data_IF_578581788301
#
_entry.id   IF_578581788301
#
_cell.length_a   1.000
_cell.length_b   1.000
_cell.length_c   1.000
_cell.angle_alpha   90.00
_cell.angle_beta   90.00
_cell.angle_gamma   90.00
#
_symmetry.space_group_name_H-M   'P 1'
#
loop_
_entity.id
_entity.type
_entity.pdbx_description
1 polymer ?
#
# COMPACT_ATOMS: atom_id res chain seq x y z
N UNK A 1 -28.02 -21.49 -7.33
CA UNK A 1 -26.69 -21.17 -5.76
C UNK A 1 -25.64 -19.96 -6.34
N UNK A 2 -25.29 -19.21 -6.00
CA UNK A 2 -24.22 -18.02 -6.27
C UNK A 2 -22.78 -18.95 -5.83
N UNK A 3 -21.50 -18.80 -6.29
CA UNK A 3 -20.22 -19.18 -5.71
C UNK A 3 -19.33 -18.02 -6.32
N UNK A 4 -18.55 -17.59 -5.12
CA UNK A 4 -17.78 -16.94 -5.74
C UNK A 4 -16.75 -17.76 -5.54
N UNK A 5 -15.78 -17.44 -6.91
CA UNK A 5 -14.31 -17.32 -7.47
C UNK A 5 -13.26 -16.36 -8.03
N UNK A 6 -12.10 -16.99 -7.74
CA UNK A 6 -10.81 -15.66 -7.95
C UNK A 6 -10.62 -16.36 -9.08
N UNK A 7 -10.02 -16.02 -10.61
CA UNK A 7 -9.94 -16.47 -10.97
C UNK A 7 -8.05 -16.62 -11.42
N UNK A 8 -7.90 -16.10 -10.48
CA UNK A 8 -6.24 -15.90 -10.60
C UNK A 8 -5.77 -16.54 -9.42
N UNK A 9 -4.73 -17.61 -9.16
CA UNK A 9 -4.23 -18.08 -8.59
C UNK A 9 -3.08 -17.40 -7.99
N UNK A 10 -3.10 -16.56 -8.36
CA UNK A 10 -1.68 -15.69 -7.90
C UNK A 10 -1.66 -14.41 -6.46
N UNK A 11 -0.74 -15.05 -5.73
CA UNK A 11 -0.99 -14.12 -4.57
C UNK A 11 -1.05 -12.92 -4.39
N UNK A 12 -0.16 -12.22 -5.81
CA UNK A 12 0.32 -10.69 -5.60
C UNK A 12 -1.59 -9.93 -5.87
N UNK A 13 -2.63 -10.37 -6.41
CA UNK A 13 -4.09 -9.56 -6.18
C UNK A 13 -4.51 -9.36 -5.07
N UNK A 14 -4.43 -10.51 -4.16
CA UNK A 14 -4.95 -10.96 -2.86
C UNK A 14 -5.51 -9.70 -2.14
N UNK A 15 -4.55 -8.80 -1.48
CA UNK A 15 -4.43 -7.62 -0.84
C UNK A 15 -5.11 -6.53 -1.90
N UNK A 16 -5.46 -6.70 -2.70
CA UNK A 16 -6.39 -5.92 -3.32
C UNK A 16 -7.78 -6.39 -3.46
N UNK A 17 -8.04 -7.46 -4.20
CA UNK A 17 -9.21 -7.89 -4.45
C UNK A 17 -9.83 -8.61 -3.39
N UNK A 18 -8.92 -8.54 -1.83
CA UNK A 18 -9.81 -9.34 -0.83
C UNK A 18 -9.94 -10.57 -1.07
N UNK A 19 -11.41 -11.13 0.08
CA UNK A 19 -11.69 -11.91 0.05
C UNK A 19 -13.36 -11.84 0.64
N UNK A 20 -14.11 -12.69 0.06
CA UNK A 20 -15.44 -12.81 0.25
C UNK A 20 -15.95 -14.16 0.40
N UNK A 21 -16.17 -14.10 2.47
CA UNK A 21 -16.23 -15.72 3.31
C UNK A 21 -17.75 -15.29 3.92
N UNK A 22 -18.38 -16.14 3.98
CA UNK A 22 -19.89 -16.26 4.69
C UNK A 22 -19.38 -16.34 6.49
N UNK A 23 -17.81 -16.94 6.39
CA UNK A 23 -17.51 -17.05 7.83
C UNK A 23 -16.42 -16.37 8.24
N UNK A 24 -15.42 -15.64 7.37
CA UNK A 24 -14.18 -14.82 7.92
C UNK A 24 -14.76 -13.22 7.41
N UNK A 25 -15.90 -13.30 6.56
CA UNK A 25 -16.38 -11.72 6.82
C UNK A 25 -15.73 -11.44 4.90
N UNK A 26 -15.23 -10.31 4.91
CA UNK A 26 -14.94 -9.45 3.88
C UNK A 26 -13.65 -8.56 3.80
N UNK A 27 -12.56 -8.37 2.69
CA UNK A 27 -12.08 -7.63 3.38
C UNK A 27 -11.94 -6.83 1.85
N UNK A 28 -10.26 -5.74 1.49
CA UNK A 28 -10.16 -4.94 0.62
C UNK A 28 -11.19 -4.77 -0.02
N UNK A 29 -11.41 -4.71 -1.90
CA UNK A 29 -12.23 -4.60 -2.49
C UNK A 29 -13.54 -4.86 -2.31
N UNK A 30 -13.37 -6.25 -2.07
CA UNK A 30 -14.83 -6.98 -1.83
C UNK A 30 -15.34 -6.39 -0.85
N UNK A 31 -15.07 -5.86 0.34
CA UNK A 31 -15.90 -5.10 1.17
C UNK A 31 -15.77 -3.51 1.52
N UNK A 32 -14.63 -3.26 0.42
CA UNK A 32 -15.11 -1.65 0.78
C UNK A 32 -16.22 -1.52 -0.80
N UNK A 33 -16.34 -2.18 -1.81
CA UNK A 33 -17.30 -2.09 -2.54
C UNK A 33 -18.45 -3.18 -2.97
N UNK A 34 -18.61 -3.62 -1.89
CA UNK A 34 -19.68 -4.84 -1.50
C UNK A 34 -21.34 -4.20 -1.88
N UNK A 35 -21.17 -2.96 -1.65
CA UNK A 35 -22.89 -2.64 -2.37
C UNK A 35 -22.88 -2.34 -3.60
N UNK A 36 -22.10 -1.81 -4.53
CA UNK A 36 -21.69 -2.21 -5.82
C UNK A 36 -21.94 -3.60 -6.25
N UNK A 37 -20.92 -4.39 -5.92
CA UNK A 37 -20.90 -6.10 -6.05
C UNK A 37 -22.19 -6.70 -6.10
N UNK A 38 -22.84 -6.13 -4.80
CA UNK A 38 -24.15 -7.05 -4.77
C UNK A 38 -25.60 -6.41 -5.32
N UNK A 39 -25.22 -5.41 -5.86
CA UNK A 39 -26.66 -4.37 -6.29
C UNK A 39 -27.18 -3.84 -5.57
N UNK A 40 -26.94 -3.45 -4.19
CA UNK A 40 -27.53 -2.80 -3.24
C UNK A 40 -27.42 -1.00 -3.47
N UNK A 41 -25.95 -0.79 -4.26
CA UNK A 41 -25.90 0.54 -4.39
C UNK A 41 -26.95 1.23 -4.65
N UNK A 42 -27.02 2.47 -3.95
CA UNK A 42 -28.08 3.44 -4.28
C UNK A 42 -27.68 3.92 -5.71
N UNK A 43 -27.06 4.01 -6.25
CA UNK A 43 -26.41 4.69 -7.47
C UNK A 43 -26.79 3.79 -8.85
N UNK A 44 -27.16 2.21 -8.25
CA UNK A 44 -27.80 1.64 -9.18
C UNK A 44 -29.36 1.26 -9.34
N UNK A 45 -30.08 2.10 -8.45
CA UNK A 45 -31.84 2.57 -7.98
C UNK A 45 -32.48 2.82 -9.56
N UNK A 46 -31.26 3.49 -9.85
CA UNK A 46 -32.25 4.35 -11.57
C UNK A 46 -31.88 3.23 -12.94
N UNK A 47 -31.05 2.59 -12.80
CA UNK A 47 -30.61 1.09 -13.64
C UNK A 47 -31.58 0.24 -13.00
N UNK A 48 -32.08 -0.20 -11.63
CA UNK A 48 -32.36 -1.42 -11.71
C UNK A 48 -33.86 -1.09 -11.43
N UNK A 49 -34.66 -0.07 -11.37
CA UNK A 49 -35.81 0.45 -10.95
C UNK A 49 -36.69 -0.47 -11.91
N UNK A 50 -36.94 -0.77 -12.80
CA UNK A 50 -37.70 -1.24 -14.20
C UNK A 50 -37.44 -2.82 -13.67
N UNK A 51 -36.23 -3.25 -13.30
CA UNK A 51 -35.92 -5.20 -12.77
C UNK A 51 -36.72 -4.90 -11.07
N UNK A 52 -36.45 -3.93 -10.29
CA UNK A 52 -37.45 -4.05 -9.12
C UNK A 52 -39.06 -4.41 -9.08
N UNK A 53 -39.32 -3.38 -10.28
CA UNK A 53 -40.61 -3.94 -10.50
C UNK A 53 -41.11 -5.32 -11.40
N UNK A 54 -39.88 -5.85 -11.91
CA UNK A 54 -40.58 -7.18 -12.65
C UNK A 54 -39.86 -8.16 -11.38
N UNK A 55 -39.98 -8.24 -10.80
CA UNK A 55 -39.70 -9.39 -9.45
C UNK A 55 -38.12 -10.12 -10.08
N UNK A 56 -37.43 -9.24 -10.82
CA UNK A 56 -36.25 -9.80 -10.98
C UNK A 56 -35.02 -9.91 -9.78
N UNK A 57 -34.18 -11.23 -9.70
CA UNK A 57 -32.85 -10.98 -8.88
C UNK A 57 -31.99 -9.51 -9.38
N UNK A 58 -31.45 -8.83 -8.23
CA UNK A 58 -30.70 -7.93 -7.76
C UNK A 58 -29.30 -8.26 -8.57
N UNK A 59 -29.04 -7.67 -9.42
CA UNK A 59 -27.52 -7.82 -10.00
C UNK A 59 -26.89 -7.14 -9.86
N UNK A 60 -25.49 -7.36 -9.53
CA UNK A 60 -24.34 -6.10 -8.84
C UNK A 60 -24.01 -5.65 -10.27
N UNK A 61 -23.37 -4.46 -10.01
CA UNK A 61 -22.21 -3.80 -11.27
C UNK A 61 -20.66 -4.51 -10.72
N UNK A 62 -19.98 -4.23 -11.86
CA UNK A 62 -18.05 -4.18 -12.25
C UNK A 62 -17.82 -3.37 -11.28
N UNK A 63 -16.70 -3.65 -10.56
CA UNK A 63 -15.84 -2.38 -10.41
C UNK A 63 -14.35 -3.07 -11.61
N UNK A 64 -14.06 -1.78 -11.92
CA UNK A 64 -13.04 -1.52 -12.91
C UNK A 64 -11.67 -0.86 -11.93
N UNK A 65 -10.52 -1.55 -12.05
CA UNK A 65 -9.57 -0.54 -10.98
C UNK A 65 -8.74 -0.92 -12.36
N UNK A 66 -7.76 0.30 -11.92
CA UNK A 66 -6.56 0.73 -12.63
C UNK A 66 -5.24 0.22 -12.68
N UNK A 67 -5.34 -0.60 -12.17
CA UNK A 67 -4.00 -1.83 -11.41
C UNK A 67 -3.62 -2.33 -12.92
N UNK A 68 -2.24 -2.09 -13.50
CA UNK A 68 -1.96 -3.37 -14.88
C UNK A 68 -1.51 -4.28 -14.35
N UNK A 69 -2.06 -5.41 -14.80
CA UNK A 69 -1.77 -6.81 -13.79
C UNK A 69 0.11 -7.32 -14.10
N UNK A 70 0.47 -7.02 -15.52
CA UNK A 70 2.11 -6.97 -15.41
C UNK A 70 2.61 -6.81 -14.40
N UNK A 71 2.62 -5.24 -14.42
CA UNK A 71 3.44 -4.33 -13.30
C UNK A 71 2.84 -5.16 -12.23
N UNK A 72 1.92 -5.55 -11.71
CA UNK A 72 1.28 -5.89 -9.97
C UNK A 72 1.99 -7.39 -9.72
N UNK A 73 1.77 -7.99 -10.82
CA UNK A 73 3.03 -9.70 -10.76
C UNK A 73 4.34 -9.24 -10.69
N UNK A 74 5.03 -8.25 -11.78
CA UNK A 74 6.07 -7.98 -11.47
C UNK A 74 6.65 -7.44 -10.41
N UNK A 75 5.97 -6.82 -9.48
CA UNK A 75 5.96 -6.03 -8.22
C UNK A 75 6.09 -6.74 -7.32
N UNK A 76 5.22 -7.98 -7.30
CA UNK A 76 4.78 -8.91 -6.07
C UNK A 76 6.18 -9.83 -6.35
N UNK A 77 6.80 -10.40 -6.96
CA UNK A 77 7.66 -11.41 -7.84
C UNK A 77 9.22 -10.64 -6.93
N UNK A 78 9.04 -9.48 -7.16
CA UNK A 78 10.58 -8.24 -6.80
C UNK A 78 10.37 -8.33 -5.22
N UNK A 79 9.24 -8.60 -4.65
CA UNK A 79 9.31 -8.39 -3.09
C UNK A 79 9.32 -10.10 -2.46
N UNK A 80 8.51 -10.84 -3.12
CA UNK A 80 8.92 -12.19 -2.77
C UNK A 80 9.97 -12.87 -2.66
N UNK A 81 10.65 -12.57 -4.45
CA UNK A 81 12.14 -13.81 -4.54
C UNK A 81 13.01 -13.24 -3.58
N UNK A 82 13.52 -12.09 -2.74
CA UNK A 82 14.12 -11.53 -1.89
C UNK A 82 13.97 -12.03 -0.75
N UNK A 83 12.29 -12.45 -0.51
CA UNK A 83 11.97 -12.86 1.08
C UNK A 83 11.51 -11.56 1.69
N UNK A 84 11.22 -10.29 1.40
CA UNK A 84 11.21 -9.11 2.01
C UNK A 84 9.92 -8.74 2.41
N UNK A 85 9.38 -8.28 3.47
CA UNK A 85 8.27 -8.04 4.12
C UNK A 85 8.04 -6.63 3.94
N UNK A 86 6.63 -5.98 3.35
CA UNK A 86 6.91 -5.18 2.90
C UNK A 86 5.63 -4.69 1.85
N UNK A 87 5.39 -3.73 1.03
CA UNK A 87 5.31 -3.24 0.06
C UNK A 87 5.66 -2.85 -0.93
N UNK A 88 5.39 -2.56 -2.62
CA UNK A 88 5.36 -1.72 -3.85
C UNK A 88 4.59 -1.55 -3.98
N UNK A 89 4.24 0.54 -4.29
CA UNK A 89 3.42 0.73 -4.96
C UNK A 89 3.53 1.81 -6.14
N UNK A 90 2.88 1.45 -7.08
CA UNK A 90 3.23 2.40 -8.52
C UNK A 90 2.08 3.10 -8.73
N UNK A 91 2.31 4.62 -8.94
CA UNK A 91 1.22 5.34 -9.10
C UNK A 91 1.86 6.33 -10.49
N UNK A 92 0.48 6.82 -11.34
CA UNK A 92 1.03 7.76 -12.12
C UNK A 92 1.31 8.82 -11.83
N UNK A 93 1.93 9.92 -11.61
CA UNK A 93 1.77 11.25 -11.02
C UNK A 93 0.36 12.20 -11.70
N UNK A 94 0.32 12.00 -13.08
CA UNK A 94 -0.30 12.67 -14.09
C UNK A 94 -1.76 12.67 -13.95
N UNK A 95 -1.98 11.57 -13.03
CA UNK A 95 -3.40 11.33 -13.22
C UNK A 95 -4.18 10.68 -11.39
N UNK A 96 -2.63 10.54 -10.73
CA UNK A 96 -3.07 9.47 -9.40
C UNK A 96 -3.44 8.05 -9.39
N UNK A 97 -3.71 7.55 -11.02
CA UNK A 97 -4.11 5.87 -10.82
C UNK A 97 -2.92 5.33 -10.16
N UNK A 98 -3.05 3.86 -9.68
CA UNK A 98 -2.24 3.30 -9.27
C UNK A 98 -2.51 2.16 -10.01
N UNK A 99 -1.44 2.11 -10.76
CA UNK A 99 -0.70 0.97 -11.48
C UNK A 99 -0.57 -0.56 -10.85
N UNK A 100 0.35 -0.18 -10.07
CA UNK A 100 0.57 -1.26 -8.43
C UNK A 100 0.47 -1.12 -7.77
N UNK A 101 0.00 -2.00 -6.80
CA UNK A 101 -0.05 -2.11 -5.01
C UNK A 101 0.68 -3.81 -4.86
N UNK A 102 1.61 -4.08 -4.59
CA UNK A 102 1.91 -5.21 -3.71
C UNK A 102 1.51 -5.36 -2.77
N UNK A 103 1.66 -6.21 -2.04
CA UNK A 103 2.31 -6.87 -0.02
C UNK A 103 2.59 -7.75 -0.25
N UNK A 104 3.78 -8.34 0.58
CA UNK A 104 4.64 -9.28 0.78
C UNK A 104 4.64 -9.44 2.27
N UNK A 105 4.69 -10.72 3.34
CA UNK A 105 3.52 -11.77 2.16
C UNK A 105 2.46 -11.87 1.62
N UNK A 106 2.17 -12.16 1.03
CA UNK A 106 0.33 -12.25 1.00
C UNK A 106 -0.51 -14.23 0.59
N UNK A 107 -1.46 -14.00 0.35
CA UNK A 107 -1.97 -15.04 0.49
C UNK A 107 -2.72 -15.71 -1.19
N UNK A 108 -3.30 -16.79 -1.17
CA UNK A 108 -4.19 -16.99 -2.17
C UNK A 108 -5.85 -17.26 -1.94
N UNK A 109 -6.45 -16.29 -1.90
CA UNK A 109 -7.52 -15.96 -2.40
C UNK A 109 -8.20 -17.23 -2.36
N UNK A 110 -8.27 -18.03 -3.24
CA UNK A 110 -9.32 -19.32 -3.16
C UNK A 110 -9.32 -20.16 -2.17
N UNK A 111 -8.09 -20.06 -1.52
CA UNK A 111 -7.76 -21.18 0.14
C UNK A 111 -8.48 -20.59 1.04
N UNK A 112 -9.28 -19.38 1.03
CA UNK A 112 -10.13 -19.27 2.01
C UNK A 112 -12.02 -19.35 1.78
N UNK A 113 -11.66 -20.22 0.63
CA UNK A 113 -13.17 -20.61 -0.23
C UNK A 113 -13.44 -22.24 -0.17
N UNK A 114 -12.63 -22.61 0.40
CA UNK A 114 -12.36 -24.57 -0.16
C UNK A 114 -12.84 -24.90 1.51
N UNK A 115 -13.19 -26.50 1.62
CA UNK A 115 -12.81 -27.03 2.45
C UNK A 115 -12.35 -26.79 3.95
N UNK A 116 -11.07 -26.59 3.71
CA UNK A 116 -9.87 -26.47 4.61
C UNK A 116 -9.86 -24.60 5.04
N UNK A 117 -10.78 -23.94 4.48
CA UNK A 117 -10.92 -22.67 4.94
C UNK A 117 -10.67 -22.20 6.35
N UNK A 118 -10.89 -22.58 7.63
CA UNK A 118 -10.65 -22.78 8.84
C UNK A 118 -9.35 -22.83 8.97
N UNK A 119 -8.65 -24.45 8.68
CA UNK A 119 -7.05 -24.15 8.37
C UNK A 119 -5.99 -23.38 7.89
N UNK A 120 -6.49 -23.16 6.51
CA UNK A 120 -6.15 -22.00 5.93
C UNK A 120 -5.65 -20.60 7.04
N UNK A 121 -7.19 -20.09 7.32
CA UNK A 121 -7.26 -19.41 7.71
C UNK A 121 -6.51 -18.99 9.81
N UNK A 122 -6.58 -19.97 10.15
CA UNK A 122 -5.61 -19.89 11.36
C UNK A 122 -4.24 -19.85 10.88
N UNK A 123 -3.70 -20.93 9.61
CA UNK A 123 -2.22 -20.66 9.93
C UNK A 123 -2.07 -19.28 9.06
N UNK A 124 -2.64 -18.64 8.03
CA UNK A 124 -2.01 -17.38 8.10
C UNK A 124 -2.37 -16.20 8.93
N UNK A 125 -3.08 -16.56 10.11
CA UNK A 125 -2.91 -15.77 10.96
C UNK A 125 -1.95 -15.96 12.50
N UNK A 126 -1.66 -16.93 11.77
CA UNK A 126 -0.17 -17.30 12.84
C UNK A 126 1.07 -17.07 12.50
N UNK A 127 0.67 -16.56 10.64
CA UNK A 127 1.77 -16.77 10.08
C UNK A 127 2.88 -15.63 9.98
N UNK A 128 3.89 -15.88 10.35
CA UNK A 128 5.20 -14.15 10.29
C UNK A 128 5.21 -13.81 9.41
N UNK A 129 4.85 -12.17 9.22
CA UNK A 129 4.38 -10.79 8.14
C UNK A 129 3.43 -10.59 8.11
N UNK A 130 2.31 -11.35 8.55
CA UNK A 130 0.59 -10.99 8.49
C UNK A 130 0.40 -10.87 6.81
N UNK A 131 0.19 -11.98 6.77
CA UNK A 131 -0.13 -12.20 4.67
C UNK A 131 -1.79 -11.66 4.66
N UNK A 132 -2.64 -11.78 5.77
CA UNK A 132 -3.76 -11.20 5.54
C UNK A 132 -4.09 -9.35 5.77
N UNK A 133 -2.98 -8.95 6.22
CA UNK A 133 -2.51 -7.39 6.02
C UNK A 133 -1.91 -6.71 4.95
N UNK A 134 -2.56 -5.87 4.19
CA UNK A 134 -2.30 -4.95 3.21
C UNK A 134 -1.44 -4.08 3.29
N UNK A 135 -0.06 -4.58 3.27
CA UNK A 135 1.10 -3.44 4.17
C UNK A 135 1.30 -2.08 2.95
N UNK A 136 1.01 -2.24 1.97
CA UNK A 136 0.63 -0.83 1.79
C UNK A 136 -0.33 0.58 2.24
N UNK A 137 -1.30 -0.21 2.63
CA UNK A 137 -2.59 0.77 3.12
C UNK A 137 -2.81 0.70 4.69
N UNK A 138 -1.93 -0.54 5.20
CA UNK A 138 -2.24 -0.61 6.52
C UNK A 138 -1.17 -0.51 7.71
N UNK A 139 -0.53 -0.71 7.45
CA UNK A 139 1.10 -0.85 7.55
C UNK A 139 1.92 0.94 7.73
N UNK A 140 2.48 1.14 8.86
CA UNK A 140 3.05 2.44 9.15
C UNK A 140 4.07 2.14 9.42
N UNK A 141 5.45 2.47 8.89
CA UNK A 141 6.44 2.63 8.86
C UNK A 141 7.54 3.86 9.31
N UNK A 142 8.89 3.67 10.18
CA UNK A 142 9.10 5.17 10.51
C UNK A 142 9.91 5.79 8.63
N UNK A 143 9.67 7.22 8.26
CA UNK A 143 9.65 7.37 7.26
C UNK A 143 11.45 7.21 6.69
N UNK A 144 11.86 7.50 7.49
CA UNK A 144 13.94 7.68 7.68
C UNK A 144 14.08 8.65 6.49
N UNK A 145 15.04 8.29 6.00
CA UNK A 145 15.91 9.47 4.75
C UNK A 145 14.62 10.33 3.59
N UNK A 146 13.30 9.76 3.54
CA UNK A 146 11.82 9.83 2.81
C UNK A 146 11.76 11.48 3.48
N UNK A 147 12.08 11.55 5.00
CA UNK A 147 11.58 13.04 5.27
C UNK A 147 12.36 13.57 5.13
N UNK A 148 13.43 14.05 4.41
CA UNK A 148 14.14 14.64 4.67
C UNK A 148 13.51 15.71 2.88
N UNK A 149 12.69 15.39 2.34
CA UNK A 149 12.21 15.81 1.48
C UNK A 149 11.05 16.77 1.99
N UNK A 150 10.21 16.35 3.35
CA UNK A 150 9.63 17.36 3.95
C UNK A 150 10.02 18.52 5.11
N UNK A 151 11.25 18.05 5.24
CA UNK A 151 12.17 19.02 6.01
C UNK A 151 12.31 20.03 4.73
N UNK A 152 13.12 19.66 3.74
CA UNK A 152 13.95 20.43 2.89
C UNK A 152 12.81 21.30 2.78
N UNK A 153 11.29 21.04 2.35
CA UNK A 153 9.99 21.90 1.74
C UNK A 153 9.87 22.68 2.60
N UNK A 154 9.97 22.42 4.22
CA UNK A 154 9.73 23.49 5.51
C UNK A 154 10.80 24.17 5.42
N UNK A 155 12.14 23.77 5.28
CA UNK A 155 12.91 24.97 5.30
C UNK A 155 12.96 26.09 3.75
N UNK A 156 12.57 25.92 2.71
CA UNK A 156 12.21 26.47 1.45
C UNK A 156 11.05 27.53 2.33
N UNK A 157 10.06 26.86 2.47
CA UNK A 157 9.26 27.54 3.42
C UNK A 157 9.28 28.77 4.51
N UNK A 158 10.95 28.53 5.14
CA UNK A 158 10.77 29.44 5.78
C UNK A 158 12.17 30.38 5.69
N UNK A 159 12.50 30.60 4.61
CA UNK A 159 13.33 31.46 4.10
C UNK A 159 14.90 30.72 3.59
N UNK A 160 14.78 29.82 3.61
CA UNK A 160 16.32 29.23 3.02
C UNK A 160 16.07 28.75 1.31
N UNK A 161 16.86 28.47 1.14
CA UNK A 161 17.11 27.99 -0.59
C UNK A 161 18.15 27.30 -1.22
N UNK A 162 18.54 27.38 -1.94
CA UNK A 162 19.08 25.90 -2.26
C UNK A 162 20.62 26.34 -2.18
N UNK A 163 21.10 27.69 -2.07
CA UNK A 163 22.28 27.93 -1.87
C UNK A 163 22.60 28.36 -0.28
N UNK A 164 21.55 28.10 0.74
CA UNK A 164 21.79 28.47 2.13
C UNK A 164 23.23 27.45 2.25
N UNK A 165 23.64 28.18 3.63
CA UNK A 165 24.94 27.23 3.91
C UNK A 165 23.97 26.40 5.11
N UNK A 166 24.58 25.09 5.29
CA UNK A 166 23.92 24.34 6.55
C UNK A 166 25.25 23.66 6.97
N UNK A 167 25.20 23.32 8.10
CA UNK A 167 26.47 22.65 8.74
C UNK A 167 26.48 21.18 8.07
N UNK A 168 27.60 20.82 7.92
CA UNK A 168 27.88 19.40 7.53
C UNK A 168 28.84 18.22 8.13
N UNK A 169 28.74 18.99 9.70
CA UNK A 169 29.07 18.49 10.64
C UNK A 169 28.61 16.71 10.73
N UNK A 170 29.61 15.63 10.70
CA UNK A 170 29.29 14.80 11.50
C UNK A 170 28.09 14.34 12.17
N UNK A 171 28.43 15.15 13.06
CA UNK A 171 26.71 15.44 14.20
C UNK A 171 26.80 16.22 15.01
N UNK A 172 25.47 16.67 15.11
CA UNK A 172 24.82 17.84 15.99
C UNK A 172 24.06 17.56 17.21
N UNK A 173 24.10 18.33 18.38
CA UNK A 173 23.17 17.98 19.21
C UNK A 173 21.88 18.34 19.28
N UNK A 174 20.72 17.60 19.16
CA UNK A 174 19.29 18.04 19.23
C UNK A 174 18.98 19.66 19.97
N UNK A 175 18.59 20.29 19.72
CA UNK A 175 18.07 21.65 20.62
C UNK A 175 17.33 20.97 22.04
N UNK A 176 17.76 21.62 23.01
CA UNK A 176 17.23 21.63 24.41
C UNK A 176 17.34 19.95 24.63
N UNK A 177 18.01 19.17 24.57
CA UNK A 177 18.53 17.69 24.83
C UNK A 177 20.09 17.60 24.79
N UNK A 178 20.41 16.42 24.80
CA UNK A 178 21.93 15.73 24.81
C UNK A 178 22.24 14.59 24.07
N UNK A 179 21.07 14.44 23.26
CA UNK A 179 21.18 13.59 22.60
C UNK A 179 21.85 14.44 20.93
N UNK A 180 22.90 13.65 20.52
CA UNK A 180 23.80 13.51 19.75
C UNK A 180 23.00 12.62 18.38
N UNK A 181 22.52 13.49 17.11
CA UNK A 181 22.35 12.94 15.74
C UNK A 181 23.41 12.78 15.16
N UNK A 182 23.73 11.65 14.52
CA UNK A 182 25.08 11.81 13.59
C UNK A 182 24.47 11.26 12.39
N UNK A 183 25.14 11.49 11.19
CA UNK A 183 25.38 11.25 9.63
C UNK A 183 25.17 9.96 9.63
N UNK A 184 24.33 9.58 8.08
CA UNK A 184 24.90 8.12 7.96
C UNK A 184 26.33 7.68 8.01
N UNK A 185 26.78 6.19 8.10
CA UNK A 185 28.14 6.19 8.17
C UNK A 185 29.10 7.17 9.40
N UNK A 186 28.45 7.82 10.27
CA UNK A 186 29.14 8.38 10.95
C UNK A 186 30.32 9.54 10.02
N UNK A 187 29.57 10.47 9.11
CA UNK A 187 30.67 10.65 7.78
C UNK A 187 29.54 12.31 8.06
N UNK A 188 31.36 13.36 7.52
CA UNK A 188 30.99 15.00 7.04
C UNK A 188 30.61 14.68 6.18
N UNK A 189 29.36 15.66 5.91
CA UNK A 189 28.55 15.50 4.76
C UNK A 189 29.26 16.65 3.28
N UNK A 190 29.49 15.67 2.48
CA UNK A 190 30.14 15.92 1.09
C UNK A 190 31.51 16.26 1.49
N UNK A 191 31.94 15.56 2.39
CA UNK A 191 33.37 16.37 2.58
C UNK A 191 33.61 17.18 3.90
N UNK A 192 32.74 18.00 3.95
CA UNK A 192 32.87 19.27 4.30
C UNK A 192 32.11 19.95 6.20
N UNK A 193 32.79 20.69 6.49
CA UNK A 193 32.26 21.27 7.69
C UNK A 193 31.11 22.24 7.52
N UNK A 194 30.74 22.81 6.24
CA UNK A 194 29.91 23.43 5.79
C UNK A 194 29.45 23.07 4.42
N UNK A 195 28.06 22.59 4.34
CA UNK A 195 27.37 22.58 2.72
C UNK A 195 26.23 23.79 2.24
N UNK A 196 25.67 23.31 1.18
CA UNK A 196 24.88 24.11 0.32
C UNK A 196 23.79 23.21 0.78
N UNK A 197 22.58 23.94 0.72
CA UNK A 197 21.34 22.65 1.17
C UNK A 197 20.84 22.23 0.12
N UNK A 198 20.93 22.32 -1.22
CA UNK A 198 21.17 21.29 -2.25
C UNK A 198 22.34 20.25 -1.96
N UNK A 199 23.29 20.48 -1.73
CA UNK A 199 24.10 19.49 -1.55
C UNK A 199 24.08 18.60 -0.77
N UNK A 200 23.69 19.07 0.16
CA UNK A 200 23.35 18.21 1.43
C UNK A 200 22.15 17.25 1.41
N UNK A 201 20.55 17.72 0.45
CA UNK A 201 20.10 16.72 0.02
C UNK A 201 20.34 16.10 -1.19
N UNK A 202 21.05 16.16 -1.77
CA UNK A 202 21.26 15.52 -3.11
C UNK A 202 22.36 14.28 -2.41
N UNK A 203 22.85 14.22 -1.21
CA UNK A 203 23.90 12.98 -0.67
C UNK A 203 23.11 12.51 0.24
#
# INVERSE_FOLDING_TARGET
KYSRSYPTDSPAFSNITGYLSTQFGASQLEASQNEILNGTDDSLLTQNWLDTISDKEKVGANVEVTIDPALQQAAYDQLVGPGYNGAAVAIQPSSGKILAMASSPSYNTNDLLGENADETWSALQEQEGNPLLNHATQETLPPGSIFKIITTAAGLNNGFNPSSSLTGAKSIVLPDSVTELTNYGNEVCGGSQSVTLQTAFDL
#
